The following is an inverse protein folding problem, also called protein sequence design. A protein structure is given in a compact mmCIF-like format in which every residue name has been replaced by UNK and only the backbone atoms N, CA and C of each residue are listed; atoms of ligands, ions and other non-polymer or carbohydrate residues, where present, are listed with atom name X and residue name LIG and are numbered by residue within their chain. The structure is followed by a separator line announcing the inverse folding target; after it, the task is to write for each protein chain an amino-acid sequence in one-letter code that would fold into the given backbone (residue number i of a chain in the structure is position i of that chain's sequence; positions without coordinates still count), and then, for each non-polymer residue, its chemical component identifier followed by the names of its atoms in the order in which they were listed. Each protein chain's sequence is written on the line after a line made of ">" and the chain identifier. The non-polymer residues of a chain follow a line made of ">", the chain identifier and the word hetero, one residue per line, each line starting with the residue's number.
data_IF_096116919507
#
_entry.id   IF_096116919507
#
_cell.length_a   1.000
_cell.length_b   1.000
_cell.length_c   1.000
_cell.angle_alpha   90.00
_cell.angle_beta   90.00
_cell.angle_gamma   90.00
#
_symmetry.space_group_name_H-M   'P 1'
#
loop_
_entity.id
_entity.type
_entity.pdbx_description
1 polymer ?
#
# COMPACT_ATOMS: atom_id res chain seq x y z
N UNK A 1 -66.06 4.17 12.03
CA UNK A 1 -64.79 3.30 12.48
C UNK A 1 -63.71 3.42 10.74
N UNK A 2 -63.71 4.38 10.27
CA UNK A 2 -62.50 3.98 9.12
C UNK A 2 -61.68 3.51 9.24
N UNK A 3 -61.21 2.11 8.96
CA UNK A 3 -59.67 1.76 9.18
C UNK A 3 -59.00 2.15 8.02
N UNK A 4 -57.78 2.87 7.94
CA UNK A 4 -56.97 3.88 7.41
C UNK A 4 -55.97 2.34 7.01
N UNK A 5 -56.16 1.75 6.03
CA UNK A 5 -55.23 1.15 5.76
C UNK A 5 -53.84 1.90 5.11
N UNK A 6 -52.80 1.73 5.81
CA UNK A 6 -51.55 1.69 5.57
C UNK A 6 -51.17 1.08 4.28
N UNK A 7 -51.06 1.77 3.32
CA UNK A 7 -50.28 1.30 1.98
C UNK A 7 -49.21 0.99 2.51
N UNK A 8 -48.80 -0.22 2.34
CA UNK A 8 -47.19 -0.61 2.18
C UNK A 8 -46.35 -0.08 1.36
N UNK A 9 -45.34 0.25 1.09
CA UNK A 9 -44.37 0.90 0.01
C UNK A 9 -44.42 -0.40 -0.49
N UNK A 10 -44.32 0.05 -1.73
CA UNK A 10 -44.09 -0.55 -3.26
C UNK A 10 -42.52 -1.65 -2.62
N UNK A 11 -42.83 -2.64 -2.83
CA UNK A 11 -42.02 -3.94 -2.46
C UNK A 11 -40.67 -3.41 -3.62
N UNK A 12 -39.56 -2.76 -3.07
CA UNK A 12 -38.31 -2.79 -4.12
C UNK A 12 -37.54 -4.13 -4.19
N UNK A 13 -37.39 -4.69 -5.49
CA UNK A 13 -36.78 -5.66 -5.78
C UNK A 13 -35.51 -5.54 -4.90
N UNK A 14 -34.94 -6.99 -4.34
CA UNK A 14 -33.69 -6.70 -3.77
C UNK A 14 -32.18 -6.26 -5.02
N UNK A 15 -31.50 -5.96 -4.18
CA UNK A 15 -30.00 -5.08 -5.47
C UNK A 15 -29.07 -4.65 -4.01
N UNK A 16 -27.60 -4.71 -4.67
CA UNK A 16 -26.54 -4.65 -4.26
C UNK A 16 -26.43 -3.74 -5.32
N UNK A 17 -26.58 -2.40 -3.77
CA UNK A 17 -26.19 -0.81 -4.88
C UNK A 17 -24.85 -0.98 -4.51
N UNK A 18 -24.10 -0.56 -5.75
CA UNK A 18 -22.61 -0.04 -5.55
C UNK A 18 -22.60 0.97 -6.35
N UNK A 19 -21.81 2.29 -5.30
CA UNK A 19 -21.20 3.76 -5.83
C UNK A 19 -19.65 3.83 -5.56
N UNK A 20 -19.10 4.40 -6.59
CA UNK A 20 -17.65 4.40 -6.63
C UNK A 20 -17.69 5.56 -5.98
N UNK A 21 -16.73 6.30 -5.29
CA UNK A 21 -15.88 7.54 -4.85
C UNK A 21 -14.74 7.72 -6.16
N UNK A 22 -14.65 9.65 -5.86
CA UNK A 22 -13.43 9.91 -6.23
C UNK A 22 -11.87 9.67 -5.51
N UNK A 23 -11.51 8.72 -5.81
CA UNK A 23 -10.30 8.94 -5.59
C UNK A 23 -9.94 7.32 -5.72
N UNK A 24 -8.39 7.40 -5.79
CA UNK A 24 -7.71 5.91 -6.28
C UNK A 24 -7.94 4.44 -5.18
N UNK A 25 -7.90 5.19 -4.01
CA UNK A 25 -8.21 4.57 -2.78
C UNK A 25 -9.05 5.35 -1.71
N UNK A 26 -10.13 5.64 -2.74
CA UNK A 26 -11.61 5.61 -1.80
C UNK A 26 -12.27 4.65 -1.81
N UNK A 27 -12.83 4.77 -0.52
CA UNK A 27 -14.08 3.19 -0.30
C UNK A 27 -14.93 3.12 -1.20
N UNK A 28 -15.92 2.21 -1.67
CA UNK A 28 -16.69 2.05 -2.51
C UNK A 28 -17.97 2.10 -1.14
N UNK A 29 -19.17 2.95 -1.74
CA UNK A 29 -20.46 3.13 -0.79
C UNK A 29 -21.29 1.81 -1.15
N UNK A 30 -21.42 0.76 -0.21
CA UNK A 30 -22.02 0.01 -0.77
C UNK A 30 -23.85 -0.44 0.38
N UNK A 31 -24.65 -0.04 -0.40
CA UNK A 31 -26.23 -0.39 0.18
C UNK A 31 -26.53 -1.92 -0.23
N UNK A 32 -27.16 -2.86 0.66
CA UNK A 32 -27.85 -3.78 0.49
C UNK A 32 -29.45 -3.17 0.64
N UNK A 33 -30.27 -3.34 -0.16
CA UNK A 33 -31.42 -2.52 -0.31
C UNK A 33 -32.91 -3.53 -0.83
N UNK A 34 -33.95 -3.39 -0.54
CA UNK A 34 -34.62 -4.50 -0.60
C UNK A 34 -35.05 -5.95 -0.05
N UNK A 35 -34.54 -5.40 1.42
CA UNK A 35 -34.67 -7.19 1.70
C UNK A 35 -35.70 -7.31 2.87
N UNK A 36 -36.27 -6.27 3.14
CA UNK A 36 -37.65 -6.31 4.51
C UNK A 36 -36.54 -5.97 5.49
N UNK A 37 -37.86 -5.69 6.44
CA UNK A 37 -37.38 -5.59 7.84
C UNK A 37 -37.01 -6.38 8.79
N UNK A 38 -35.85 -6.10 9.30
CA UNK A 38 -35.25 -7.52 10.77
C UNK A 38 -34.78 -8.43 9.68
N UNK A 39 -34.61 -8.62 8.53
CA UNK A 39 -34.59 -10.14 7.49
C UNK A 39 -33.19 -10.04 7.67
N UNK A 40 -32.40 -11.14 8.22
CA UNK A 40 -31.11 -11.79 7.87
C UNK A 40 -30.58 -11.95 6.51
N UNK A 41 -29.54 -11.54 6.11
CA UNK A 41 -29.04 -11.91 4.27
C UNK A 41 -27.56 -12.28 4.86
N UNK A 42 -27.00 -12.54 3.80
CA UNK A 42 -25.95 -13.03 3.50
C UNK A 42 -25.26 -12.91 2.42
N UNK A 43 -24.31 -11.79 2.66
CA UNK A 43 -23.38 -11.70 1.56
C UNK A 43 -21.74 -12.29 1.28
N UNK A 44 -21.48 -12.80 -0.40
CA UNK A 44 -20.33 -13.41 -0.62
C UNK A 44 -20.04 -12.41 -1.42
N UNK A 45 -18.68 -12.24 -1.50
CA UNK A 45 -17.52 -11.79 -2.66
C UNK A 45 -16.34 -13.15 -2.87
N UNK A 46 -16.61 -12.79 -4.24
CA UNK A 46 -15.68 -13.84 -4.73
C UNK A 46 -14.88 -13.04 -5.47
N UNK A 47 -13.69 -13.76 -5.88
CA UNK A 47 -12.85 -13.40 -7.61
C UNK A 47 -11.61 -14.44 -7.97
N UNK A 48 -11.31 -14.27 -8.66
CA UNK A 48 -10.18 -15.15 -8.95
C UNK A 48 -9.00 -14.43 -9.25
N UNK A 49 -7.67 -13.97 -9.13
CA UNK A 49 -6.46 -13.93 -9.11
C UNK A 49 -5.69 -14.19 -10.21
N UNK A 50 -4.79 -14.48 -11.14
CA UNK A 50 -3.50 -15.04 -11.21
C UNK A 50 -3.92 -16.53 -11.11
N UNK A 51 -5.33 -17.12 -11.54
CA UNK A 51 -5.74 -18.53 -10.72
C UNK A 51 -5.92 -19.13 -9.83
N UNK A 52 -5.89 -18.02 -8.66
CA UNK A 52 -6.27 -18.18 -7.52
C UNK A 52 -7.47 -17.35 -6.60
N UNK A 53 -8.51 -18.66 -6.70
CA UNK A 53 -9.80 -18.21 -6.37
C UNK A 53 -9.35 -17.78 -4.23
N UNK A 54 -10.45 -16.71 -4.38
CA UNK A 54 -10.42 -15.77 -3.34
C UNK A 54 -11.99 -15.72 -2.72
N UNK A 55 -12.31 -15.60 -1.65
CA UNK A 55 -13.64 -15.32 -1.06
C UNK A 55 -13.65 -14.83 0.36
N UNK A 56 -14.63 -13.95 0.82
CA UNK A 56 -15.09 -13.58 1.77
C UNK A 56 -16.24 -13.32 2.08
N UNK A 57 -17.45 -13.90 3.31
CA UNK A 57 -18.88 -13.40 3.33
C UNK A 57 -18.96 -13.08 4.74
N UNK A 58 -20.08 -12.44 4.72
CA UNK A 58 -21.10 -11.49 5.73
C UNK A 58 -22.27 -12.33 5.94
N UNK A 59 -22.78 -11.70 7.11
CA UNK A 59 -24.39 -11.80 7.55
C UNK A 59 -24.55 -10.54 8.38
N UNK A 60 -26.00 -10.01 7.84
CA UNK A 60 -26.67 -9.34 8.21
C UNK A 60 -27.72 -8.95 8.91
N UNK A 61 -28.18 -8.45 9.33
CA UNK A 61 -29.48 -7.70 9.30
C UNK A 61 -29.98 -6.52 9.37
N UNK A 62 -31.00 -6.17 7.86
CA UNK A 62 -31.52 -5.71 7.76
C UNK A 62 -32.23 -4.27 8.44
N UNK A 63 -32.41 -3.16 8.49
CA UNK A 63 -32.72 -2.44 9.54
C UNK A 63 -34.21 -2.13 9.12
N UNK A 64 -34.91 -0.98 9.86
CA UNK A 64 -36.40 -0.98 9.57
C UNK A 64 -37.44 -0.78 8.26
N UNK A 65 -36.17 -0.16 7.54
CA UNK A 65 -36.34 0.20 5.74
C UNK A 65 -35.84 -0.58 4.90
N UNK A 66 -35.52 -1.98 5.84
CA UNK A 66 -35.34 -3.46 4.54
C UNK A 66 -33.74 -2.98 4.05
N UNK A 67 -32.68 -2.24 4.41
CA UNK A 67 -31.26 -2.00 3.97
C UNK A 67 -30.16 -2.42 5.00
N UNK A 68 -29.44 -2.31 4.75
CA UNK A 68 -27.78 -2.50 5.15
C UNK A 68 -26.58 -1.79 4.22
N UNK A 69 -26.43 -0.54 5.11
CA UNK A 69 -25.28 0.35 4.61
C UNK A 69 -23.96 -0.16 5.22
N UNK A 70 -23.35 -0.97 4.18
CA UNK A 70 -21.73 -1.82 5.02
C UNK A 70 -20.80 -0.80 5.72
N UNK A 71 -20.97 1.17 5.46
CA UNK A 71 -19.95 1.83 5.80
C UNK A 71 -20.51 1.76 7.43
N UNK A 72 -21.67 2.04 7.75
CA UNK A 72 -22.16 1.73 8.79
C UNK A 72 -22.94 1.00 9.60
N UNK A 73 -22.97 -0.37 9.71
CA UNK A 73 -23.89 -1.32 9.82
C UNK A 73 -22.76 -2.75 10.00
N UNK A 74 -22.30 -3.01 10.95
CA UNK A 74 -21.43 -4.25 11.26
C UNK A 74 -22.05 -5.13 10.81
N UNK A 75 -20.72 -6.33 10.59
CA UNK A 75 -22.04 -8.18 10.48
C UNK A 75 -22.06 -8.76 11.64
N UNK A 76 -22.82 -9.56 11.69
CA UNK A 76 -23.19 -10.11 12.78
C UNK A 76 -22.37 -11.59 12.74
N UNK A 77 -22.07 -12.15 11.75
CA UNK A 77 -21.48 -13.17 11.30
C UNK A 77 -20.31 -12.66 10.06
N UNK A 78 -18.96 -13.25 9.98
CA UNK A 78 -18.11 -13.15 8.38
C UNK A 78 -17.05 -13.32 8.55
N UNK A 79 -15.97 -12.82 7.82
CA UNK A 79 -14.74 -12.96 7.01
C UNK A 79 -14.12 -11.12 8.21
N UNK A 80 -15.02 -10.61 8.43
CA UNK A 80 -14.85 -9.07 9.16
C UNK A 80 -15.75 -8.98 10.03
N UNK A 81 -15.59 -7.79 11.42
CA UNK A 81 -16.32 -7.56 12.29
C UNK A 81 -17.01 -6.38 12.44
N UNK A 82 -16.30 -5.67 12.02
CA UNK A 82 -16.68 -3.93 12.33
C UNK A 82 -17.20 -3.63 10.43
N UNK A 83 -18.04 -2.57 10.71
CA UNK A 83 -18.38 -1.88 9.83
C UNK A 83 -17.66 -1.34 9.10
N UNK A 84 -17.69 -1.41 7.83
CA UNK A 84 -16.60 -1.04 6.56
C UNK A 84 -17.34 -1.69 5.59
N UNK A 85 -17.54 -0.40 4.33
CA UNK A 85 -17.81 -0.50 3.15
C UNK A 85 -16.92 -2.06 2.10
N UNK A 86 -15.65 -1.64 2.50
CA UNK A 86 -14.61 -2.48 1.86
C UNK A 86 -14.06 -3.86 3.06
N UNK A 87 -14.56 -4.47 3.54
CA UNK A 87 -15.16 -5.56 4.06
C UNK A 87 -14.95 -6.76 3.61
N UNK A 88 -16.03 -6.67 2.31
CA UNK A 88 -15.95 -7.77 1.40
C UNK A 88 -14.29 -8.45 0.43
N UNK A 89 -14.08 -6.95 0.39
CA UNK A 89 -12.69 -6.92 -0.34
C UNK A 89 -11.10 -7.42 0.55
N UNK A 90 -11.43 -6.43 1.01
CA UNK A 90 -10.04 -6.76 2.08
C UNK A 90 -10.10 -8.20 2.76
N UNK A 91 -11.35 -8.36 3.09
CA UNK A 91 -11.42 -9.77 4.41
C UNK A 91 -11.51 -10.98 3.34
N UNK A 92 -11.14 -11.04 2.41
CA UNK A 92 -11.43 -12.01 1.10
C UNK A 92 -10.19 -13.20 1.38
N UNK A 93 -10.30 -14.52 1.51
CA UNK A 93 -9.33 -15.49 2.06
C UNK A 93 -9.26 -16.43 0.96
N UNK A 94 -8.27 -17.43 0.75
CA UNK A 94 -7.96 -18.29 -0.70
C UNK A 94 -6.52 -18.17 -0.78
N UNK A 95 -6.04 -18.95 -1.76
CA UNK A 95 -4.56 -18.92 -2.10
C UNK A 95 -3.36 -17.83 -2.12
N UNK A 96 -2.43 -17.98 -1.18
CA UNK A 96 -1.39 -16.99 -1.26
C UNK A 96 -1.22 -16.16 -2.27
N UNK A 97 -1.19 -15.04 -2.32
CA UNK A 97 -0.94 -14.18 -3.54
C UNK A 97 0.74 -13.60 -3.32
N UNK A 98 0.90 -13.53 -4.56
CA UNK A 98 2.21 -12.55 -4.62
C UNK A 98 2.12 -11.17 -4.46
N UNK A 99 2.54 -10.22 -4.29
CA UNK A 99 2.50 -8.52 -4.17
C UNK A 99 1.87 -8.25 -5.66
N UNK A 100 2.31 -8.66 -6.53
CA UNK A 100 2.22 -8.15 -8.26
C UNK A 100 0.89 -8.57 -8.52
N UNK A 101 0.39 -10.06 -7.86
CA UNK A 101 -0.93 -10.46 -8.07
C UNK A 101 -1.83 -9.52 -7.46
N UNK A 102 -1.24 -9.26 -6.65
CA UNK A 102 -2.41 -8.06 -5.45
C UNK A 102 -2.68 -7.13 -5.73
N UNK A 103 -1.56 -6.71 -6.74
CA UNK A 103 -2.04 -5.36 -7.38
C UNK A 103 -3.15 -5.24 -8.75
N UNK A 104 -3.12 -5.91 -8.91
CA UNK A 104 -3.56 -6.87 -10.54
C UNK A 104 -4.93 -6.30 -10.99
N UNK A 105 -5.32 -5.70 -11.87
CA UNK A 105 -6.90 -5.36 -12.12
C UNK A 105 -7.33 -6.80 -11.99
N UNK A 106 -8.71 -6.80 -11.37
CA UNK A 106 -9.30 -7.38 -11.05
C UNK A 106 -11.06 -7.69 -10.88
N UNK A 107 -11.83 -8.53 -10.97
CA UNK A 107 -13.88 -8.05 -11.19
C UNK A 107 -13.79 -9.02 -9.72
N UNK A 108 -14.61 -8.21 -8.87
CA UNK A 108 -15.51 -8.90 -7.55
C UNK A 108 -17.28 -9.48 -7.84
N UNK A 109 -17.37 -10.77 -7.86
CA UNK A 109 -18.39 -11.02 -7.59
C UNK A 109 -19.15 -10.82 -6.42
N UNK A 110 -19.95 -10.10 -6.38
CA UNK A 110 -20.83 -9.80 -4.62
C UNK A 110 -22.36 -10.53 -5.41
N UNK A 111 -22.68 -11.44 -3.97
CA UNK A 111 -23.80 -12.04 -4.47
C UNK A 111 -24.42 -12.03 -3.14
N UNK A 112 -25.80 -11.77 -3.57
CA UNK A 112 -26.61 -11.77 -1.84
C UNK A 112 -27.58 -12.36 -2.29
N UNK A 113 -27.59 -13.32 -0.73
CA UNK A 113 -28.97 -14.34 -0.19
C UNK A 113 -29.43 -14.39 0.98
N UNK A 114 -30.75 -14.50 1.10
CA UNK A 114 -31.41 -14.84 1.96
C UNK A 114 -31.95 -16.18 2.18
N UNK A 115 -31.83 -17.14 3.61
CA UNK A 115 -32.84 -18.46 3.87
C UNK A 115 -31.70 -19.78 2.72
N UNK A 116 -30.76 -18.85 1.97
CA UNK A 116 -30.25 -20.49 1.40
C UNK A 116 -30.60 -19.56 -0.50
N UNK A 117 -31.69 -18.86 -0.65
CA UNK A 117 -31.90 -18.20 -2.03
C UNK A 117 -31.00 -17.15 -2.46
N UNK A 118 -30.46 -17.14 -3.23
CA UNK A 118 -30.36 -15.72 -4.23
C UNK A 118 -31.22 -14.49 -4.60
N UNK A 119 -31.02 -13.63 -3.83
CA UNK A 119 -31.90 -12.40 -4.26
C UNK A 119 -31.27 -11.21 -5.07
N UNK A 120 -29.57 -11.52 -5.34
CA UNK A 120 -28.96 -10.16 -6.14
C UNK A 120 -27.86 -10.48 -6.16
N UNK A 121 -27.59 -9.96 -7.74
CA UNK A 121 -25.63 -9.98 -7.72
C UNK A 121 -25.44 -9.12 -8.78
N UNK A 122 -23.81 -8.39 -8.50
CA UNK A 122 -23.57 -7.80 -8.83
C UNK A 122 -22.04 -7.80 -9.51
N UNK A 123 -21.14 -7.02 -10.19
CA UNK A 123 -19.82 -7.22 -10.27
C UNK A 123 -19.02 -5.90 -10.12
N UNK A 124 -18.31 -5.98 -9.53
CA UNK A 124 -17.25 -4.30 -9.35
C UNK A 124 -16.37 -4.72 -9.83
N UNK A 125 -15.88 -3.95 -10.89
CA UNK A 125 -14.39 -4.18 -10.88
C UNK A 125 -13.47 -3.52 -9.81
N UNK A 126 -12.29 -3.79 -10.15
CA UNK A 126 -11.20 -3.45 -9.38
C UNK A 126 -9.93 -3.48 -9.62
N UNK A 127 -10.05 -2.07 -10.45
CA UNK A 127 -8.80 -1.98 -11.11
C UNK A 127 -7.22 -1.14 -10.11
N UNK A 128 -6.18 -1.99 -10.20
CA UNK A 128 -4.80 -1.56 -9.45
C UNK A 128 -4.60 -0.21 -9.39
N UNK A 129 -5.03 0.96 -10.16
CA UNK A 129 -5.04 1.95 -10.47
C UNK A 129 -6.42 2.75 -11.01
N UNK A 130 -6.31 4.21 -10.71
CA UNK A 130 -7.45 4.96 -11.75
C UNK A 130 -6.91 4.28 -13.30
N UNK A 131 -7.90 4.64 -14.08
CA UNK A 131 -8.19 4.01 -15.43
C UNK A 131 -7.19 5.36 -16.24
N UNK A 132 -6.52 6.46 -15.69
CA UNK A 132 -5.64 7.70 -16.48
C UNK A 132 -4.23 7.50 -15.82
N UNK A 133 -3.74 6.20 -15.69
CA UNK A 133 -2.10 5.69 -15.43
C UNK A 133 -1.45 5.29 -16.49
N UNK A 134 -0.28 5.85 -17.15
CA UNK A 134 0.13 5.53 -18.37
C UNK A 134 1.46 4.27 -17.31
N UNK A 135 1.98 3.25 -17.60
CA UNK A 135 3.11 2.41 -17.37
C UNK A 135 4.30 2.65 -18.20
N UNK A 136 5.68 3.19 -18.32
CA UNK A 136 6.15 2.71 -19.52
C UNK A 136 7.53 2.35 -18.74
N UNK A 137 8.32 1.15 -19.59
CA UNK A 137 9.63 0.30 -18.80
C UNK A 137 10.12 1.27 -19.34
N UNK A 138 11.46 1.68 -18.72
CA UNK A 138 12.93 2.20 -19.08
C UNK A 138 13.84 1.48 -18.66
N UNK A 139 14.61 1.69 -20.03
CA UNK A 139 16.53 0.70 -19.88
C UNK A 139 17.29 1.72 -20.10
N UNK A 140 17.06 3.18 -19.93
CA UNK A 140 18.04 4.06 -19.60
C UNK A 140 19.32 3.53 -18.99
N UNK A 141 20.20 4.08 -19.11
CA UNK A 141 21.40 4.38 -18.45
C UNK A 141 21.93 2.60 -17.55
N UNK A 142 21.46 1.82 -18.67
CA UNK A 142 21.26 0.04 -17.82
C UNK A 142 20.09 0.10 -16.49
N UNK A 143 19.62 0.65 -16.66
CA UNK A 143 18.37 0.65 -15.32
C UNK A 143 17.20 -0.27 -16.06
N UNK A 144 17.11 -0.98 -14.71
CA UNK A 144 15.85 -1.94 -15.14
C UNK A 144 14.81 -1.10 -14.14
N UNK A 145 13.68 -0.50 -14.92
CA UNK A 145 12.69 0.20 -14.37
C UNK A 145 11.30 0.20 -14.80
N UNK A 146 10.42 0.93 -14.49
CA UNK A 146 9.09 1.53 -14.93
C UNK A 146 8.86 2.71 -14.24
N UNK A 147 8.17 3.80 -15.71
CA UNK A 147 7.86 5.15 -14.56
C UNK A 147 6.43 5.11 -15.10
N UNK A 148 5.76 4.84 -13.88
CA UNK A 148 3.89 5.25 -13.82
C UNK A 148 3.59 6.54 -14.26
N UNK A 149 2.84 6.95 -14.69
CA UNK A 149 2.77 8.60 -14.60
C UNK A 149 0.95 8.91 -14.98
N UNK A 150 0.77 9.80 -14.56
CA UNK A 150 -0.76 9.94 -14.54
C UNK A 150 -0.91 11.17 -16.00
N UNK A 151 -2.52 10.65 -16.14
CA UNK A 151 -2.03 11.28 -17.35
C UNK A 151 -2.50 12.61 -17.80
N UNK A 152 -1.89 13.53 -18.57
CA UNK A 152 -1.87 15.06 -18.78
C UNK A 152 -1.05 15.91 -17.70
N UNK A 153 0.06 15.09 -16.94
CA UNK A 153 1.28 15.46 -16.07
C UNK A 153 1.63 16.58 -16.71
N UNK A 154 1.88 16.28 -18.02
CA UNK A 154 3.05 17.63 -18.47
C UNK A 154 2.56 18.84 -18.78
N UNK A 155 0.83 19.10 -18.66
CA UNK A 155 0.31 20.40 -18.94
C UNK A 155 -0.21 20.62 -17.56
N UNK A 156 -0.05 19.88 -16.21
CA UNK A 156 -0.08 20.23 -14.74
C UNK A 156 1.06 21.25 -14.40
N UNK A 157 1.00 21.93 -13.50
CA UNK A 157 1.91 22.64 -12.58
C UNK A 157 2.46 21.60 -12.42
N UNK A 158 4.02 22.03 -11.83
CA UNK A 158 5.24 20.93 -11.24
C UNK A 158 4.49 20.10 -10.15
N UNK A 159 4.63 19.04 -10.57
CA UNK A 159 3.91 17.86 -9.35
C UNK A 159 5.06 17.11 -8.67
N UNK A 160 5.03 16.95 -7.05
CA UNK A 160 6.08 16.21 -6.64
C UNK A 160 6.22 14.86 -7.07
N UNK A 161 7.03 13.95 -6.82
CA UNK A 161 7.34 12.70 -8.08
C UNK A 161 8.11 12.13 -6.59
N UNK A 162 8.12 10.79 -6.75
CA UNK A 162 8.66 9.70 -5.90
C UNK A 162 9.14 8.47 -6.63
N UNK A 163 10.53 8.62 -6.33
CA UNK A 163 11.58 7.32 -6.56
C UNK A 163 11.36 6.31 -5.37
N UNK A 164 10.65 5.17 -6.50
CA UNK A 164 10.09 4.22 -5.68
C UNK A 164 11.26 2.60 -5.97
N UNK A 165 11.21 1.69 -4.76
CA UNK A 165 11.71 0.39 -4.95
C UNK A 165 11.27 -0.45 -3.88
N UNK A 166 11.78 -1.58 -4.65
CA UNK A 166 11.62 -3.01 -3.25
C UNK A 166 12.13 -3.09 -1.92
N UNK A 167 12.43 -4.35 -1.69
CA UNK A 167 13.05 -4.40 -0.36
C UNK A 167 13.85 -5.91 -0.53
N UNK A 168 14.09 -6.51 -0.16
CA UNK A 168 14.79 -8.07 0.39
C UNK A 168 14.10 -8.73 -1.47
N UNK A 169 13.07 -8.71 -1.41
CA UNK A 169 12.48 -9.62 -2.99
C UNK A 169 13.78 -9.27 -3.72
N UNK A 170 14.18 -8.18 -4.45
CA UNK A 170 14.65 -8.05 -5.53
C UNK A 170 13.63 -7.77 -7.01
N UNK A 171 14.29 -7.19 -7.96
CA UNK A 171 13.39 -7.50 -9.45
C UNK A 171 12.64 -6.38 -9.35
N UNK A 172 11.65 -6.11 -9.97
CA UNK A 172 11.33 -4.83 -10.33
C UNK A 172 9.52 -4.85 -9.74
N UNK A 173 9.10 -5.76 -9.94
CA UNK A 173 7.39 -5.78 -9.92
C UNK A 173 6.76 -5.66 -8.45
N UNK A 174 7.58 -5.61 -7.34
CA UNK A 174 7.10 -5.22 -5.64
C UNK A 174 7.06 -3.57 -6.35
N UNK A 175 8.51 -2.64 -6.70
CA UNK A 175 8.40 -1.70 -7.10
C UNK A 175 8.00 -1.16 -7.72
N UNK A 176 7.38 -1.94 -9.04
CA UNK A 176 6.49 -0.98 -10.16
C UNK A 176 5.51 -1.06 -9.25
N UNK A 177 4.72 -2.50 -8.73
CA UNK A 177 2.85 -2.31 -8.38
C UNK A 177 2.97 -1.06 -7.09
N UNK A 178 3.88 -0.16 -6.29
CA UNK A 178 4.09 0.60 -5.30
C UNK A 178 3.52 1.77 -6.56
N UNK A 179 4.73 1.53 -7.40
CA UNK A 179 4.68 3.16 -7.80
C UNK A 179 2.96 3.26 -8.96
N UNK A 180 2.84 2.53 -9.25
CA UNK A 180 1.29 2.07 -10.03
C UNK A 180 0.66 2.98 -8.92
N UNK A 181 0.78 2.90 -7.75
CA UNK A 181 -0.28 2.82 -6.41
C UNK A 181 -0.30 4.46 -6.23
N UNK A 182 1.21 4.92 -6.47
CA UNK A 182 1.33 6.63 -6.46
C UNK A 182 1.14 7.55 -7.52
N UNK A 183 1.15 6.33 -8.91
CA UNK A 183 0.66 7.53 -9.86
C UNK A 183 -1.09 7.34 -9.88
N UNK A 184 -1.84 6.66 -9.26
CA UNK A 184 -2.89 6.53 -9.20
C UNK A 184 -3.62 7.78 -8.01
N UNK A 185 -2.83 8.22 -7.02
CA UNK A 185 -2.80 9.06 -6.53
C UNK A 185 -2.65 10.34 -7.34
N UNK A 186 -2.32 10.46 -8.27
CA UNK A 186 -2.10 11.94 -9.04
C UNK A 186 -0.44 12.03 -9.02
N UNK A 187 0.13 11.41 -9.13
CA UNK A 187 1.69 11.77 -8.82
C UNK A 187 2.93 10.28 -9.32
N UNK A 188 3.62 11.87 -10.92
CA UNK A 188 4.52 10.55 -11.45
C UNK A 188 5.12 9.77 -10.20
N UNK A 189 6.08 8.43 -10.54
CA UNK A 189 6.39 7.34 -9.48
C UNK A 189 7.69 6.64 -10.61
N UNK A 190 8.97 6.87 -10.32
CA UNK A 190 9.73 5.75 -11.09
C UNK A 190 9.54 4.45 -10.39
N UNK A 191 9.77 3.40 -9.90
CA UNK A 191 9.82 2.01 -9.92
C UNK A 191 11.53 1.56 -10.18
N UNK A 192 12.22 1.46 -10.05
CA UNK A 192 13.53 1.22 -10.02
C UNK A 192 13.98 -0.38 -9.21
N UNK A 193 14.41 -1.22 -10.13
CA UNK A 193 15.40 -2.72 -9.38
C UNK A 193 16.85 -2.14 -9.43
N UNK A 194 17.08 -2.53 -8.71
CA UNK A 194 18.75 -2.18 -7.67
C UNK A 194 19.78 -3.82 -7.95
N UNK A 195 18.43 -4.84 -7.67
CA UNK A 195 19.15 -6.59 -7.74
C UNK A 195 18.60 -6.93 -8.16
N UNK A 196 18.95 -8.70 -8.60
CA UNK A 196 17.94 -10.03 -9.35
C UNK A 196 16.90 -9.09 -10.48
N UNK A 197 17.81 -8.21 -11.31
CA UNK A 197 17.12 -8.12 -12.62
C UNK A 197 18.44 -8.06 -13.46
N UNK A 198 18.65 -8.21 -14.78
CA UNK A 198 19.70 -8.24 -15.91
C UNK A 198 20.58 -7.55 -15.55
N UNK A 199 22.00 -7.46 -15.82
CA UNK A 199 22.81 -6.85 -15.81
C UNK A 199 23.22 -6.46 -14.10
N UNK A 200 22.51 -6.91 -13.06
CA UNK A 200 22.53 -6.13 -11.52
C UNK A 200 23.11 -7.52 -10.83
N UNK A 201 23.54 -7.11 -9.42
CA UNK A 201 23.55 -8.02 -8.70
C UNK A 201 22.50 -8.81 -8.35
N UNK A 202 23.27 -10.59 -8.22
CA UNK A 202 22.30 -11.40 -7.85
C UNK A 202 21.45 -11.48 -6.48
N UNK A 203 22.31 -11.09 -5.76
CA UNK A 203 21.95 -11.25 -3.70
C UNK A 203 22.15 -9.59 -3.23
N UNK A 204 21.04 -9.52 -2.35
CA UNK A 204 21.47 -8.68 -1.93
C UNK A 204 22.75 -8.17 -0.97
N UNK A 205 23.57 -7.76 -1.51
CA UNK A 205 25.29 -7.85 -1.15
C UNK A 205 26.48 -6.67 -2.46
N UNK A 206 26.51 -6.08 -1.12
CA UNK A 206 27.50 -4.98 -2.63
C UNK A 206 26.59 -4.19 -3.50
N UNK A 207 25.64 -4.24 -3.43
CA UNK A 207 24.76 -3.34 -4.16
C UNK A 207 25.30 -1.77 -4.18
N UNK A 208 25.36 -1.02 -5.31
CA UNK A 208 25.81 0.38 -6.07
C UNK A 208 24.98 1.01 -5.23
N UNK A 209 25.10 2.51 -4.44
CA UNK A 209 24.31 3.44 -4.11
C UNK A 209 23.82 4.27 -5.68
N UNK A 210 24.99 4.07 -6.54
CA UNK A 210 24.76 4.41 -7.89
C UNK A 210 23.58 4.34 -9.05
N UNK A 211 23.00 2.90 -8.52
CA UNK A 211 21.91 2.50 -9.00
C UNK A 211 20.34 3.84 -8.25
N UNK A 212 20.11 4.08 -7.13
CA UNK A 212 19.58 4.54 -6.92
C UNK A 212 19.15 6.36 -7.54
N UNK A 213 20.55 6.43 -7.45
CA UNK A 213 20.93 7.78 -7.79
C UNK A 213 20.72 8.18 -9.41
N UNK A 214 21.03 6.88 -10.41
CA UNK A 214 20.72 7.18 -11.56
C UNK A 214 19.34 7.52 -11.52
N UNK A 215 18.54 6.82 -10.76
CA UNK A 215 17.05 6.82 -10.97
C UNK A 215 16.58 8.18 -10.35
N UNK A 216 16.90 8.93 -9.41
CA UNK A 216 16.78 9.75 -9.11
C UNK A 216 17.37 10.71 -9.43
N UNK A 217 18.40 11.15 -10.54
CA UNK A 217 18.36 12.26 -12.07
C UNK A 217 17.81 11.86 -13.04
N UNK A 218 17.40 10.75 -12.93
CA UNK A 218 16.35 10.59 -14.56
C UNK A 218 15.19 11.27 -14.35
N UNK A 219 14.78 10.53 -13.07
CA UNK A 219 13.05 11.46 -12.22
C UNK A 219 12.82 12.78 -12.99
N UNK A 220 14.31 13.40 -11.88
CA UNK A 220 13.91 14.65 -11.99
C UNK A 220 14.12 15.32 -13.43
N UNK A 221 14.23 14.74 -14.37
CA UNK A 221 14.34 15.48 -15.87
C UNK A 221 13.13 15.49 -16.15
N UNK A 222 11.98 14.88 -15.83
CA UNK A 222 11.01 14.07 -16.51
C UNK A 222 10.39 15.02 -16.56
N UNK A 223 9.43 15.72 -17.85
CA UNK A 223 8.93 17.08 -17.71
C UNK A 223 7.13 16.88 -17.13
N UNK A 224 7.21 17.94 -16.65
CA UNK A 224 6.02 18.29 -15.23
C UNK A 224 6.68 17.79 -13.74
N UNK A 225 7.82 16.89 -13.95
CA UNK A 225 8.20 17.31 -12.16
C UNK A 225 8.92 18.33 -11.75
N UNK A 226 8.32 18.28 -9.76
CA UNK A 226 8.84 19.06 -9.31
C UNK A 226 10.16 18.97 -9.06
N UNK A 227 11.26 19.08 -9.41
CA UNK A 227 12.24 19.46 -8.98
C UNK A 227 13.01 19.40 -7.53
N UNK A 228 12.01 20.43 -6.83
CA UNK A 228 12.47 20.60 -5.21
C UNK A 228 11.27 19.67 -4.63
N UNK A 229 10.41 18.92 -5.06
CA UNK A 229 9.50 17.74 -4.50
C UNK A 229 9.90 16.71 -4.96
N UNK A 230 10.38 16.08 -4.61
CA UNK A 230 11.18 14.51 -5.47
C UNK A 230 11.46 14.14 -4.08
N UNK A 231 10.50 12.69 -3.54
CA UNK A 231 10.38 12.04 -2.56
C UNK A 231 11.16 10.56 -3.15
N UNK A 232 11.80 9.68 -1.71
CA UNK A 232 11.89 8.41 -2.16
C UNK A 232 10.62 7.52 -1.29
N UNK A 233 11.07 6.36 -2.16
CA UNK A 233 9.50 5.14 -1.49
C UNK A 233 10.43 3.93 -1.24
N UNK A 234 10.84 3.12 0.12
CA UNK A 234 11.02 1.68 0.35
C UNK A 234 10.87 1.00 0.90
N UNK A 235 10.60 -0.49 0.85
CA UNK A 235 9.64 -0.88 1.89
C UNK A 235 10.97 -2.15 3.10
N UNK A 236 10.73 -2.35 3.94
CA UNK A 236 12.14 -2.88 4.51
C UNK A 236 13.24 -2.62 4.60
N UNK A 237 13.74 -3.51 3.68
CA UNK A 237 16.02 -3.60 3.30
C UNK A 237 15.72 -1.91 2.22
N UNK A 238 14.60 -1.34 1.63
CA UNK A 238 14.63 -0.23 0.41
C UNK A 238 14.28 0.40 1.45
N UNK A 239 13.49 1.02 2.78
CA UNK A 239 12.95 1.75 3.67
C UNK A 239 14.68 2.49 4.44
N UNK A 240 15.30 1.24 4.49
CA UNK A 240 16.64 1.70 4.92
C UNK A 240 17.06 2.68 3.95
N UNK A 241 17.59 2.62 2.46
CA UNK A 241 17.71 3.12 1.65
C UNK A 241 17.12 4.64 0.96
N UNK A 242 15.69 4.52 1.13
CA UNK A 242 14.95 5.50 1.18
C UNK A 242 15.16 6.75 2.11
N UNK A 243 15.32 6.20 3.69
CA UNK A 243 15.57 6.97 4.65
C UNK A 243 17.18 7.88 4.51
N UNK A 244 18.36 6.77 3.91
CA UNK A 244 19.59 7.26 3.57
C UNK A 244 19.69 8.25 2.46
N UNK A 245 18.68 7.83 1.61
CA UNK A 245 19.09 9.18 0.07
C UNK A 245 18.69 10.51 0.61
N UNK A 246 17.19 9.99 1.42
CA UNK A 246 16.82 11.85 1.81
C UNK A 246 17.81 12.33 2.95
N UNK A 247 18.47 11.54 3.93
CA UNK A 247 19.70 11.93 4.93
C UNK A 247 20.67 12.71 4.09
N UNK A 248 21.24 12.06 2.98
CA UNK A 248 22.82 11.98 2.39
C UNK A 248 22.06 12.83 1.38
N UNK A 249 20.88 12.99 0.49
CA UNK A 249 20.81 13.98 -0.70
C UNK A 249 19.84 14.95 -0.38
N UNK A 250 19.75 16.01 0.92
CA UNK A 250 18.85 16.68 1.19
C UNK A 250 18.92 17.65 -0.06
N UNK A 251 19.41 18.27 -0.92
CA UNK A 251 19.42 19.01 -1.83
C UNK A 251 18.38 18.31 -2.73
N UNK A 252 18.48 16.94 -3.27
CA UNK A 252 17.62 16.44 -4.27
C UNK A 252 16.57 15.49 -4.04
N UNK A 253 16.43 15.22 -2.39
CA UNK A 253 15.48 14.41 -1.87
C UNK A 253 14.56 15.11 -0.78
N UNK A 254 13.34 15.73 -0.83
CA UNK A 254 12.65 15.72 -0.07
C UNK A 254 12.24 15.50 0.96
N UNK A 255 11.78 14.29 0.72
CA UNK A 255 11.21 13.23 1.79
C UNK A 255 11.19 12.02 1.84
N UNK A 256 10.23 11.47 2.30
CA UNK A 256 10.98 9.69 2.42
C UNK A 256 9.63 9.03 3.07
N UNK A 257 8.98 7.76 2.34
CA UNK A 257 8.01 7.12 2.93
C UNK A 257 9.05 5.40 2.97
N UNK A 258 9.11 4.77 4.13
CA UNK A 258 9.43 3.68 4.43
C UNK A 258 8.72 2.90 5.36
N UNK A 259 7.93 2.08 4.71
CA UNK A 259 7.14 1.61 5.65
C UNK A 259 8.01 0.15 5.57
N UNK A 260 7.74 -0.32 7.16
CA UNK A 260 8.76 -1.30 7.76
C UNK A 260 10.26 -1.47 7.79
N UNK A 261 10.52 0.03 6.84
CA UNK A 261 11.65 0.32 7.34
C UNK A 261 12.69 0.59 8.40
N UNK A 262 13.83 1.09 8.36
CA UNK A 262 14.95 0.76 9.44
C UNK A 262 15.89 2.51 9.36
N UNK A 263 15.92 2.95 10.51
CA UNK A 263 17.25 4.16 10.71
C UNK A 263 18.54 3.49 10.53
N UNK A 264 18.66 2.07 10.21
CA UNK A 264 20.09 1.65 10.17
C UNK A 264 20.14 0.43 9.06
N UNK A 265 21.68 0.91 8.64
CA UNK A 265 21.83 0.12 7.25
C UNK A 265 22.20 -1.30 7.82
N UNK A 266 21.95 -2.37 7.75
CA UNK A 266 22.13 -4.01 7.82
C UNK A 266 23.22 -4.63 6.52
N UNK A 267 23.75 -4.83 7.16
CA UNK A 267 24.73 -6.27 6.35
C UNK A 267 23.67 -7.13 5.28
N UNK A 268 24.25 -7.34 4.05
CA UNK A 268 23.47 -7.86 2.71
C UNK A 268 23.46 -9.13 3.38
N UNK A 269 22.61 -10.35 2.22
CA UNK A 269 21.43 -11.60 2.41
C UNK A 269 21.96 -12.24 1.27
N UNK A 270 22.81 -13.27 1.02
CA UNK A 270 22.51 -14.02 2.23
C UNK A 270 23.64 -13.82 2.95
N UNK A 271 24.70 -13.21 2.61
CA UNK A 271 25.83 -13.14 4.00
C UNK A 271 26.09 -11.85 4.24
N UNK A 272 25.12 -12.19 5.72
CA UNK A 272 25.10 -11.11 6.59
C UNK A 272 26.47 -10.06 7.47
N UNK A 273 27.71 -10.74 6.69
CA UNK A 273 28.73 -10.11 6.98
C UNK A 273 29.34 -9.10 5.87
N UNK A 274 28.97 -8.66 4.84
CA UNK A 274 28.96 -7.81 4.04
C UNK A 274 27.93 -6.89 3.39
N UNK A 275 28.68 -5.60 3.40
CA UNK A 275 27.70 -4.35 3.52
C UNK A 275 26.31 -5.01 1.91
N UNK A 276 25.57 -4.28 2.36
CA UNK A 276 24.18 -4.65 1.58
C UNK A 276 24.57 -3.85 0.50
N UNK A 277 24.82 -2.38 0.98
CA UNK A 277 25.21 -1.17 -0.33
C UNK A 277 26.74 -0.87 -0.33
N UNK A 278 27.08 -0.56 -1.21
CA UNK A 278 28.29 0.20 -1.44
C UNK A 278 28.31 1.25 -2.41
N UNK A 279 29.34 2.18 -2.09
CA UNK A 279 29.26 3.99 -2.58
C UNK A 279 30.19 4.36 -3.17
N UNK A 280 30.64 4.51 -4.01
CA UNK A 280 32.40 4.18 -4.61
C UNK A 280 32.98 2.96 -4.60
N UNK A 281 32.05 1.89 -4.97
CA UNK A 281 32.90 0.76 -4.96
C UNK A 281 33.12 0.57 -3.25
N UNK A 282 32.87 1.46 -2.41
CA UNK A 282 33.28 0.77 -0.55
C UNK A 282 32.03 0.34 0.14
N UNK A 283 31.99 -0.45 0.16
CA UNK A 283 30.99 -1.03 1.19
C UNK A 283 30.37 0.31 2.62
N UNK A 284 29.19 0.21 2.35
CA UNK A 284 28.98 1.43 3.86
C UNK A 284 28.87 0.57 4.69
N UNK A 285 29.28 1.31 5.87
CA UNK A 285 28.91 0.65 7.71
C UNK A 285 27.39 -0.40 7.34
N UNK A 286 27.70 -1.46 8.27
CA UNK A 286 26.63 -2.23 8.29
C UNK A 286 26.28 -2.90 9.38
N UNK A 287 25.12 -3.21 10.08
CA UNK A 287 25.57 -4.34 11.18
C UNK A 287 24.82 -5.55 10.63
N UNK A 288 25.45 -6.68 11.13
CA UNK A 288 24.87 -7.97 10.68
C UNK A 288 23.40 -8.45 11.48
N UNK A 289 22.66 -9.44 11.13
CA UNK A 289 21.05 -9.86 11.52
C UNK A 289 20.45 -8.62 11.16
N UNK A 290 19.36 -8.00 12.35
CA UNK A 290 18.31 -7.41 12.09
C UNK A 290 17.90 -6.66 13.78
N UNK A 291 18.89 -7.02 14.65
CA UNK A 291 18.51 -6.49 16.42
C UNK A 291 18.44 -4.73 15.71
N UNK A 292 17.61 -4.33 16.69
CA UNK A 292 17.72 -2.92 17.09
C UNK A 292 18.61 -2.10 17.90
N UNK A 293 18.49 -1.11 18.13
CA UNK A 293 19.79 -0.31 18.47
C UNK A 293 21.46 -0.37 18.01
N UNK A 294 21.72 -0.42 16.72
CA UNK A 294 22.74 -1.04 15.90
C UNK A 294 23.87 0.16 16.51
N UNK A 295 24.99 0.14 15.97
CA UNK A 295 26.04 1.23 16.47
C UNK A 295 25.79 2.37 15.98
N UNK A 296 26.29 3.69 16.48
CA UNK A 296 26.06 4.56 15.38
C UNK A 296 26.67 4.83 13.88
N UNK A 297 27.84 4.19 13.59
CA UNK A 297 28.23 4.58 12.41
C UNK A 297 27.44 3.60 11.18
N UNK A 298 26.48 2.70 11.87
CA UNK A 298 25.63 2.27 10.80
C UNK A 298 24.28 3.17 10.37
N UNK A 299 24.18 4.26 12.36
CA UNK A 299 22.77 4.66 11.75
C UNK A 299 23.03 5.56 10.58
N UNK A 300 21.66 5.45 9.66
CA UNK A 300 20.95 6.20 8.97
C UNK A 300 21.17 8.00 9.51
N UNK A 301 21.87 8.94 9.19
CA UNK A 301 21.57 10.02 9.61
C UNK A 301 20.27 10.97 9.73
N UNK A 302 19.36 10.60 9.72
CA UNK A 302 17.75 11.04 9.70
C UNK A 302 17.57 12.40 10.36
N UNK A 303 18.40 13.20 11.48
CA UNK A 303 18.29 13.96 11.91
C UNK A 303 19.10 15.14 10.64
N UNK A 304 19.69 14.63 9.69
CA UNK A 304 19.85 15.84 8.53
C UNK A 304 18.43 15.33 7.53
N UNK A 305 17.58 14.79 7.39
CA UNK A 305 16.27 15.04 6.70
C UNK A 305 15.35 16.47 7.05
N UNK A 306 15.40 17.37 5.65
CA UNK A 306 14.64 18.46 5.65
C UNK A 306 13.02 18.54 5.83
N UNK A 307 12.71 17.12 5.17
CA UNK A 307 11.22 17.26 4.45
C UNK A 307 10.24 16.28 5.32
N UNK A 308 8.91 15.98 5.07
CA UNK A 308 8.24 15.11 5.53
C UNK A 308 8.78 13.78 5.21
N UNK A 309 8.68 12.68 6.49
CA UNK A 309 8.95 11.54 6.29
C UNK A 309 7.72 10.80 7.04
N UNK A 310 7.03 9.58 6.27
CA UNK A 310 6.17 8.43 6.90
C UNK A 310 6.82 7.12 7.01
N UNK A 311 6.79 6.83 8.12
CA UNK A 311 6.98 5.79 8.63
C UNK A 311 5.80 4.88 9.14
N UNK A 312 5.58 3.29 9.00
CA UNK A 312 4.73 2.29 9.15
C UNK A 312 5.27 0.58 9.58
N UNK A 313 4.69 0.58 10.62
CA UNK A 313 5.04 -0.93 11.04
C UNK A 313 3.89 -1.64 11.20
N UNK A 314 3.66 -2.77 11.67
CA UNK A 314 2.98 -3.77 12.26
C UNK A 314 3.95 -5.09 12.90
N UNK A 315 3.11 -5.48 14.41
CA UNK A 315 3.90 -5.70 15.05
C UNK A 315 3.91 -7.19 14.96
N UNK A 316 3.56 -7.84 14.00
CA UNK A 316 3.26 -9.37 13.63
C UNK A 316 3.88 -9.84 12.69
N UNK A 317 4.54 -11.19 12.90
CA UNK A 317 5.65 -11.59 11.90
C UNK A 317 7.06 -11.76 12.56
N UNK A 318 7.57 -12.94 12.36
CA UNK A 318 8.79 -13.32 12.85
C UNK A 318 10.46 -12.70 12.53
N UNK A 319 10.26 -12.36 11.04
CA UNK A 319 11.54 -11.68 10.77
C UNK A 319 12.30 -10.42 11.19
N UNK A 320 11.59 -9.48 11.36
CA UNK A 320 12.19 -8.11 11.15
C UNK A 320 11.02 -7.09 12.44
N UNK A 321 11.60 -6.83 13.49
CA UNK A 321 10.38 -5.91 14.32
C UNK A 321 10.86 -4.56 13.98
N UNK A 322 9.68 -4.63 12.86
CA UNK A 322 9.49 -3.23 12.55
C UNK A 322 8.75 -2.16 13.03
N UNK A 323 8.10 -2.43 14.16
CA UNK A 323 8.20 -1.58 15.03
C UNK A 323 9.61 -1.03 15.63
N UNK A 324 10.09 -1.59 16.89
CA UNK A 324 11.05 -1.93 17.40
C UNK A 324 11.66 -0.84 16.82
N UNK A 325 11.95 -1.16 15.32
CA UNK A 325 13.52 -0.50 14.38
C UNK A 325 12.40 1.30 14.04
N UNK A 326 10.76 1.45 13.95
CA UNK A 326 10.51 2.30 14.00
C UNK A 326 10.77 3.35 15.07
N UNK A 327 10.57 3.30 16.23
CA UNK A 327 10.63 3.36 17.65
C UNK A 327 11.75 3.90 17.74
N UNK A 328 12.99 3.08 17.06
CA UNK A 328 14.29 3.66 17.64
C UNK A 328 14.72 4.75 16.33
N UNK A 329 13.86 4.45 15.49
CA UNK A 329 14.70 5.97 14.19
C UNK A 329 14.06 6.90 14.62
N UNK A 330 12.80 7.41 15.02
CA UNK A 330 11.94 8.33 15.34
C UNK A 330 11.86 9.02 15.79
N UNK A 331 12.85 8.88 16.93
CA UNK A 331 13.16 10.13 17.74
C UNK A 331 14.62 10.66 17.48
N UNK A 332 15.08 10.25 16.34
CA UNK A 332 16.86 11.02 15.48
C UNK A 332 16.51 12.19 15.16
N UNK A 333 14.96 12.19 14.68
CA UNK A 333 14.75 13.50 13.84
C UNK A 333 14.93 14.45 14.30
N UNK A 334 15.36 15.50 14.09
CA UNK A 334 15.51 16.85 14.36
C UNK A 334 14.43 17.19 14.21
N UNK A 335 13.52 17.61 13.58
CA UNK A 335 12.12 18.02 13.95
C UNK A 335 11.16 16.83 13.21
N UNK A 336 10.65 16.18 14.75
CA UNK A 336 9.47 15.07 14.50
C UNK A 336 8.37 15.67 14.07
N UNK A 337 8.03 16.92 13.87
CA UNK A 337 6.61 17.66 13.44
C UNK A 337 6.53 17.24 11.86
N UNK A 338 7.86 16.64 11.48
CA UNK A 338 7.85 15.73 9.79
C UNK A 338 7.54 15.00 9.82
N UNK A 339 7.74 14.34 10.71
CA UNK A 339 7.55 12.25 11.03
C UNK A 339 6.19 11.87 10.89
N UNK A 340 5.79 11.32 10.21
CA UNK A 340 4.30 10.96 10.50
C UNK A 340 4.47 9.14 10.69
N UNK A 341 4.08 8.45 12.34
CA UNK A 341 4.79 7.51 12.24
C UNK A 341 2.77 6.62 12.46
N UNK A 342 2.89 5.59 11.31
CA UNK A 342 1.80 4.35 11.83
C UNK A 342 2.37 3.11 12.21
N UNK A 343 1.73 3.24 13.50
CA UNK A 343 1.93 1.66 14.22
C UNK A 343 0.84 0.88 14.78
N UNK A 344 0.96 -0.29 14.27
CA UNK A 344 -0.77 -0.85 14.15
C UNK A 344 -0.28 -2.26 14.89
N UNK A 345 -0.93 -2.51 16.19
CA UNK A 345 -0.96 -3.70 16.76
C UNK A 345 -1.28 -4.78 16.10
N UNK A 346 -0.98 -5.96 15.76
CA UNK A 346 -1.17 -7.71 15.03
C UNK A 346 -1.41 -6.92 13.40
N UNK A 347 -0.95 -6.31 12.45
CA UNK A 347 -0.64 -6.04 11.76
C UNK A 347 0.86 -6.51 10.86
N UNK A 348 0.59 -7.47 9.99
CA UNK A 348 1.94 -7.73 9.50
C UNK A 348 2.85 -6.87 8.51
N UNK A 349 3.46 -7.59 7.84
CA UNK A 349 4.96 -6.81 7.24
C UNK A 349 4.24 -5.91 6.06
N UNK A 350 3.43 -6.57 4.91
CA UNK A 350 3.07 -6.09 3.84
C UNK A 350 1.89 -4.42 3.44
N UNK A 351 3.22 -3.93 3.92
CA UNK A 351 2.33 -2.64 4.50
C UNK A 351 2.23 -1.34 2.84
N UNK A 352 2.96 -2.02 2.23
CA UNK A 352 3.20 -1.73 0.50
C UNK A 352 2.37 -1.90 -0.45
N UNK A 353 0.91 -2.79 0.09
CA UNK A 353 0.26 -2.77 -1.03
C UNK A 353 -0.88 -1.63 -0.64
N UNK A 354 -1.57 -1.56 -1.42
CA UNK A 354 -2.40 -0.27 -1.66
C UNK A 354 -4.21 -1.05 -0.78
N UNK A 355 -4.70 -0.04 -0.08
CA UNK A 355 -5.77 -0.78 0.98
C UNK A 355 -6.86 -1.12 0.00
N UNK A 356 -7.71 -1.95 0.28
CA UNK A 356 -8.83 -3.04 0.07
C UNK A 356 -8.73 -4.08 -1.00
N UNK A 357 -7.10 -4.12 -0.94
CA UNK A 357 -6.34 -5.45 -1.69
C UNK A 357 -6.44 -7.06 -1.22
N UNK A 358 -7.28 -7.92 -1.41
CA UNK A 358 -7.05 -9.39 -0.70
C UNK A 358 -5.77 -9.81 -0.49
N UNK A 359 -5.49 -9.82 0.81
CA UNK A 359 -3.95 -10.07 1.26
C UNK A 359 -3.90 -10.86 2.20
N UNK A 360 -4.10 -12.75 1.45
CA UNK A 360 -3.99 -13.45 2.68
C UNK A 360 -2.69 -14.20 3.01
N UNK A 361 -1.95 -12.74 2.81
CA UNK A 361 -0.32 -13.70 4.06
C UNK A 361 -0.99 -14.39 4.96
N UNK A 362 -0.45 -15.22 5.10
CA UNK A 362 -1.10 -15.98 6.55
C UNK A 362 0.49 -15.81 7.24
N UNK A 363 0.96 -14.45 7.89
CA UNK A 363 2.23 -14.19 8.54
C UNK A 363 1.68 -14.31 10.15
N UNK A 364 2.64 -15.50 10.87
CA UNK A 364 2.39 -15.55 12.20
C UNK A 364 1.63 -14.32 13.20
N UNK A 365 0.89 -14.49 13.25
CA UNK A 365 0.08 -13.31 14.33
C UNK A 365 -0.60 -12.12 13.66
N UNK A 366 -0.46 -12.35 12.43
CA UNK A 366 -1.13 -11.15 11.81
C UNK A 366 -2.72 -11.27 11.85
N UNK A 367 -3.40 -10.30 11.84
CA UNK A 367 -4.85 -10.13 11.66
C UNK A 367 -5.28 -9.46 10.30
N UNK A 368 -5.64 -10.05 9.54
CA UNK A 368 -6.44 -9.56 8.09
C UNK A 368 -6.76 -7.84 8.37
N UNK A 369 -7.89 -7.86 9.44
CA UNK A 369 -8.28 -6.32 9.81
C UNK A 369 -7.28 -5.62 10.02
N UNK A 370 -6.15 -5.76 11.12
CA UNK A 370 -5.03 -4.98 11.54
C UNK A 370 -4.31 -4.18 10.35
N UNK A 371 -4.03 -5.68 9.61
CA UNK A 371 -3.33 -5.40 8.41
C UNK A 371 -3.73 -4.45 7.56
N UNK A 372 -4.81 -4.23 7.06
CA UNK A 372 -6.10 -3.35 6.43
C UNK A 372 -5.84 -2.14 6.57
N UNK A 373 -5.78 -2.08 8.23
CA UNK A 373 -6.16 -0.32 8.70
C UNK A 373 -4.67 0.25 8.63
N UNK A 374 -3.52 -0.39 8.63
CA UNK A 374 -2.38 0.11 8.79
C UNK A 374 -1.82 0.17 6.98
N UNK A 375 -2.45 -0.66 6.65
CA UNK A 375 -2.32 0.15 5.08
C UNK A 375 -3.40 1.23 4.62
N UNK A 376 -4.48 1.58 4.97
CA UNK A 376 -5.22 2.63 5.24
C UNK A 376 -4.82 3.95 5.69
N UNK A 377 -3.82 3.77 6.80
CA UNK A 377 -3.23 4.88 7.42
C UNK A 377 -2.30 5.15 6.80
N UNK A 378 -1.16 4.18 6.63
CA UNK A 378 0.25 4.59 5.83
C UNK A 378 -0.26 5.37 4.40
N UNK A 379 -1.12 5.13 3.44
CA UNK A 379 -1.44 5.60 2.48
C UNK A 379 -2.19 6.68 2.37
N UNK A 380 -3.03 6.91 3.21
CA UNK A 380 -3.25 7.75 3.70
C UNK A 380 -2.49 9.40 4.22
N UNK A 381 -1.42 8.78 4.98
CA UNK A 381 -0.58 9.74 5.49
C UNK A 381 0.61 9.92 4.03
N UNK A 382 1.00 8.67 3.59
CA UNK A 382 1.53 9.37 1.88
C UNK A 382 0.74 10.28 0.82
N UNK A 383 -0.27 10.19 0.66
CA UNK A 383 -1.61 11.00 -0.16
C UNK A 383 -1.49 12.02 0.11
N UNK A 384 -1.23 12.90 2.24
CA UNK A 384 -1.93 13.64 2.78
C UNK A 384 -0.53 14.62 2.47
N UNK A 385 1.08 13.74 2.74
CA UNK A 385 2.50 14.55 2.40
C UNK A 385 2.26 14.53 0.56
N UNK A 386 2.26 14.31 0.10
CA UNK A 386 2.29 14.65 -1.56
C UNK A 386 1.26 15.89 -1.75
N UNK A 387 0.18 15.88 -1.25
CA UNK A 387 -0.97 16.57 -1.46
C UNK A 387 -0.56 18.33 -0.85
N UNK A 388 -0.04 18.13 0.36
CA UNK A 388 0.80 19.25 0.82
C UNK A 388 1.61 19.76 -0.15
N UNK A 389 2.86 18.79 -0.23
CA UNK A 389 3.73 19.15 -1.12
C UNK A 389 3.60 19.92 -2.41
N UNK A 390 2.19 19.95 -3.01
CA UNK A 390 1.73 20.03 -4.04
C UNK A 390 1.18 21.88 -4.03
N UNK A 391 1.10 22.22 -3.17
CA UNK A 391 0.47 23.80 -2.26
C UNK A 391 1.72 24.29 -2.72
#
# INVERSE_FOLDING_TARGET
>A
MTLAACSAPPERDPAIEVVPQDGAFDPLAITLAGLGAGREVRLVATTEIDGSAMSSRATFVADEDGRVDLATTAPTEGSWTTADAMGPFWSMTGSRLGVEAAGADHSVTLSLSADGEPLAETVVERTGHRTDVEVRDVTDDGMVAAYAVPDGLATQARTPAVLVFGGSEGGLDGARTAAVSIAALGYPALAISYFKSPGQPTELAEVPVEAFLTGLSWLREQPGVDTDRVFTFGVSRGGEMALWLAANHPDQVHGAFAPTGAGSLYCGYPNWRVSAWTLDGVGLPCEPGSAVGTPPETQVPVEAVEGPVVLACGTAGPQWDACGLLRDVRPRFDDQGLVTAVEQEDAGHFLVVAPYRPLGLDEPGATPGATHQARVDFWDAVDAVLAEARQ
#
